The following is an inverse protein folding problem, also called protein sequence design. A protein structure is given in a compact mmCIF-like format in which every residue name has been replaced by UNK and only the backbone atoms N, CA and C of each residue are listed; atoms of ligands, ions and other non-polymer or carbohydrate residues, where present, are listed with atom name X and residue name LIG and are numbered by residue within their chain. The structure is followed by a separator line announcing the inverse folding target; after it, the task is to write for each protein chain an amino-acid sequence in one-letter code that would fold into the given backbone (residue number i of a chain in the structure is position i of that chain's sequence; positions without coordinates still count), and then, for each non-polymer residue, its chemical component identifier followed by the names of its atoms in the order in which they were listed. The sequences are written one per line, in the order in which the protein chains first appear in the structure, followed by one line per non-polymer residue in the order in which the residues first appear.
data_IF_946483906344
#
_entry.id   IF_946483906344
#
_cell.length_a   1.000
_cell.length_b   1.000
_cell.length_c   1.000
_cell.angle_alpha   90.00
_cell.angle_beta   90.00
_cell.angle_gamma   90.00
#
_symmetry.space_group_name_H-M   'P 1'
#
loop_
_entity.id
_entity.type
_entity.pdbx_description
1 polymer ?
#
# COMPACT_ATOMS: atom_id res chain seq x y z
N UNK A 1 18.40 6.04 -5.08
CA UNK A 1 17.80 5.52 -3.89
C UNK A 1 17.74 7.07 -2.67
N UNK A 2 16.78 8.20 -2.99
CA UNK A 2 16.33 8.54 -1.57
C UNK A 2 15.95 7.70 -0.71
N UNK A 3 16.93 7.83 0.86
CA UNK A 3 16.16 7.26 1.80
C UNK A 3 14.98 7.21 2.02
N UNK A 4 14.51 6.03 2.27
CA UNK A 4 13.29 6.14 2.82
C UNK A 4 12.82 6.81 4.50
N UNK A 5 12.81 8.13 4.80
CA UNK A 5 12.65 8.95 5.42
C UNK A 5 12.60 8.22 6.89
N UNK A 6 13.01 7.29 7.37
CA UNK A 6 12.38 6.59 8.89
C UNK A 6 11.97 7.90 9.51
N UNK A 7 10.80 7.77 10.08
CA UNK A 7 10.32 8.71 10.76
C UNK A 7 10.75 9.02 12.15
N UNK A 8 10.93 10.26 12.63
CA UNK A 8 11.77 10.48 13.46
C UNK A 8 11.10 9.73 14.73
N UNK A 9 12.06 9.64 16.15
CA UNK A 9 11.39 8.65 17.62
C UNK A 9 10.15 10.40 17.68
N UNK A 10 10.31 10.88 17.61
CA UNK A 10 8.82 12.14 17.77
C UNK A 10 7.60 12.00 17.16
N UNK A 11 8.07 11.96 15.49
CA UNK A 11 6.93 11.54 14.71
C UNK A 11 6.26 10.19 14.95
N UNK A 12 6.75 9.12 15.84
CA UNK A 12 6.39 7.85 15.91
C UNK A 12 5.73 8.14 17.77
N UNK A 13 6.44 8.98 18.47
CA UNK A 13 5.37 9.13 19.72
C UNK A 13 4.28 10.38 19.49
N UNK A 14 4.26 11.12 18.37
CA UNK A 14 3.26 12.46 18.57
C UNK A 14 2.08 11.50 17.25
N UNK A 15 2.13 10.00 16.26
CA UNK A 15 1.35 9.21 15.91
C UNK A 15 0.66 8.55 17.18
N UNK A 16 1.44 7.93 17.44
CA UNK A 16 0.80 7.05 18.57
C UNK A 16 -0.30 7.61 19.56
N UNK A 17 -0.06 9.05 20.16
CA UNK A 17 -0.92 9.81 20.85
C UNK A 17 -2.01 9.88 20.03
N UNK A 18 -1.91 10.63 18.75
CA UNK A 18 -3.17 10.67 17.68
C UNK A 18 -3.83 9.71 17.98
N UNK A 19 -3.50 8.93 17.53
CA UNK A 19 -3.95 6.92 17.58
C UNK A 19 -4.92 7.13 18.48
N UNK A 20 -3.59 7.14 19.81
CA UNK A 20 -4.75 6.79 21.10
C UNK A 20 -6.29 7.95 21.52
N UNK A 21 -6.50 9.08 20.73
CA UNK A 21 -6.95 10.11 20.93
C UNK A 21 -8.37 9.59 21.16
N UNK A 22 -8.73 9.12 19.86
CA UNK A 22 -10.30 8.48 19.36
C UNK A 22 -10.76 7.48 20.36
N UNK A 23 -9.36 6.74 20.88
CA UNK A 23 -10.03 5.45 21.71
C UNK A 23 -10.43 5.90 22.92
N UNK A 24 -9.50 6.78 23.80
CA UNK A 24 -9.73 7.88 24.78
C UNK A 24 -10.67 8.37 24.62
N UNK A 25 -11.29 8.62 23.73
CA UNK A 25 -12.58 9.94 23.87
C UNK A 25 -13.67 8.96 23.72
N UNK A 26 -13.62 7.73 23.00
CA UNK A 26 -14.45 6.38 23.02
C UNK A 26 -15.15 6.19 24.83
N UNK A 27 -14.02 5.50 25.28
CA UNK A 27 -13.98 5.12 26.18
C UNK A 27 -14.53 5.96 27.73
N UNK A 28 -14.38 7.44 27.46
CA UNK A 28 -14.57 8.02 28.30
C UNK A 28 -16.05 8.67 27.79
N UNK A 29 -16.64 8.52 27.09
CA UNK A 29 -18.03 8.31 26.50
C UNK A 29 -19.30 6.87 26.86
N UNK A 30 -18.16 6.09 27.59
CA UNK A 30 -18.48 4.90 27.82
C UNK A 30 -18.85 3.81 26.59
N UNK A 31 -18.28 4.50 25.19
CA UNK A 31 -18.60 3.43 24.28
C UNK A 31 -17.55 2.79 23.99
N UNK A 32 -16.59 2.82 24.94
CA UNK A 32 -15.36 1.90 24.72
C UNK A 32 -15.57 0.57 24.52
N UNK A 33 -15.06 -0.60 23.49
CA UNK A 33 -15.25 -2.03 23.59
C UNK A 33 -13.87 -2.47 23.09
N UNK A 34 -13.71 -3.83 22.95
CA UNK A 34 -12.23 -4.56 22.82
C UNK A 34 -12.67 -4.27 21.11
N UNK A 35 -13.95 -4.74 20.61
CA UNK A 35 -14.04 -4.77 19.34
C UNK A 35 -13.78 -3.88 18.69
N UNK A 36 -14.23 -2.48 19.46
CA UNK A 36 -13.98 -0.70 18.46
C UNK A 36 -12.51 -0.58 18.60
N UNK A 37 -11.95 -1.15 19.78
CA UNK A 37 -10.45 -1.09 20.05
C UNK A 37 -9.50 -1.74 18.38
N UNK A 38 -9.93 -3.10 18.55
CA UNK A 38 -9.22 -3.88 17.50
C UNK A 38 -9.76 -3.39 16.13
N UNK A 39 -10.87 -2.76 16.23
CA UNK A 39 -11.24 -2.10 14.27
C UNK A 39 -10.76 -0.86 14.14
N UNK A 40 -10.59 0.03 15.11
CA UNK A 40 -9.85 0.92 15.07
C UNK A 40 -8.59 0.92 14.61
N UNK A 41 -7.76 0.07 15.18
CA UNK A 41 -6.28 0.04 15.53
C UNK A 41 -6.46 -0.28 14.15
N UNK A 42 -6.93 -1.30 13.57
CA UNK A 42 -6.47 -2.57 12.32
C UNK A 42 -6.78 -1.30 11.54
N UNK A 43 -7.79 -0.38 11.52
CA UNK A 43 -8.09 0.19 10.20
C UNK A 43 -7.09 1.36 9.96
N UNK A 44 -6.65 2.29 10.72
CA UNK A 44 -5.86 3.37 10.88
C UNK A 44 -4.28 2.41 10.53
N UNK A 45 -3.54 0.93 11.08
CA UNK A 45 -2.73 0.79 10.38
C UNK A 45 -3.04 0.38 9.07
N UNK A 46 -4.19 0.11 8.64
CA UNK A 46 -4.38 -0.53 6.93
C UNK A 46 -4.20 0.93 6.32
N UNK A 47 -4.97 1.69 6.78
CA UNK A 47 -4.73 3.00 6.48
C UNK A 47 -3.54 3.64 6.12
N UNK A 48 -2.52 3.51 6.85
CA UNK A 48 -1.31 3.92 7.02
C UNK A 48 -0.78 3.04 6.14
N UNK A 49 -0.76 2.20 5.96
CA UNK A 49 -0.06 1.11 4.92
C UNK A 49 -0.17 1.19 3.81
N UNK A 50 -1.66 1.36 3.42
CA UNK A 50 -2.31 1.81 2.28
C UNK A 50 -1.47 3.26 1.46
N UNK A 51 -1.65 4.80 2.50
CA UNK A 51 -0.62 5.42 2.39
C UNK A 51 1.21 5.19 1.64
N UNK A 52 1.28 4.42 1.73
CA UNK A 52 2.96 3.75 1.98
C UNK A 52 3.33 2.62 1.04
N UNK A 53 2.03 2.38 0.30
CA UNK A 53 2.64 0.79 -0.49
C UNK A 53 3.18 1.25 -1.90
N UNK A 54 2.83 2.35 -2.46
CA UNK A 54 2.97 2.79 -3.90
C UNK A 54 1.91 1.71 -4.72
N UNK A 55 1.11 1.13 -4.20
CA UNK A 55 -0.09 0.99 -5.71
C UNK A 55 -1.31 1.54 -5.18
N UNK A 56 -2.11 1.93 -6.14
CA UNK A 56 -3.49 2.79 -6.17
C UNK A 56 -4.42 1.57 -5.94
N UNK A 57 -5.12 1.72 -4.92
CA UNK A 57 -6.10 0.94 -4.05
C UNK A 57 -7.67 1.30 -4.90
N UNK A 58 -7.92 2.60 -5.58
CA UNK A 58 -9.23 2.83 -5.89
C UNK A 58 -8.93 3.04 -7.13
N UNK A 59 -10.33 2.61 -7.99
CA UNK A 59 -10.27 2.93 -9.44
C UNK A 59 -10.06 3.93 -10.10
N UNK A 60 -9.67 4.35 -11.16
CA UNK A 60 -9.12 5.84 -11.55
C UNK A 60 -10.41 6.44 -12.46
N UNK A 61 -11.27 5.86 -12.30
CA UNK A 61 -13.04 6.04 -12.33
C UNK A 61 -13.94 6.52 -11.26
N UNK A 62 -13.67 6.08 -9.76
CA UNK A 62 -14.53 6.22 -8.56
C UNK A 62 -14.31 7.83 -8.08
N UNK A 63 -13.73 8.50 -8.34
CA UNK A 63 -13.85 10.10 -7.72
C UNK A 63 -13.83 10.92 -8.72
N UNK A 64 -14.39 9.70 -9.82
CA UNK A 64 -15.24 10.79 -11.02
C UNK A 64 -16.94 10.68 -10.93
N UNK A 65 -17.20 9.13 -10.71
CA UNK A 65 -18.77 8.58 -10.30
C UNK A 65 -19.04 9.36 -9.17
N UNK A 66 -18.03 9.30 -7.97
CA UNK A 66 -18.84 9.96 -6.43
C UNK A 66 -17.92 10.52 -6.03
N UNK A 67 -17.73 12.20 -6.17
CA UNK A 67 -16.57 13.24 -6.34
C UNK A 67 -16.73 13.20 -4.67
N UNK A 68 -17.21 12.54 -3.96
CA UNK A 68 -16.82 13.30 -2.37
C UNK A 68 -16.30 12.31 -1.97
N UNK A 69 -16.12 11.12 -2.33
CA UNK A 69 -15.30 9.93 -1.63
C UNK A 69 -13.60 10.34 -1.81
N UNK A 70 -13.32 11.35 -2.52
CA UNK A 70 -11.99 11.64 -2.67
C UNK A 70 -11.48 13.09 -1.21
N UNK A 71 -12.59 13.31 -0.54
CA UNK A 71 -12.48 13.80 0.82
C UNK A 71 -12.61 13.75 1.87
N UNK A 72 -12.94 12.33 1.69
CA UNK A 72 -13.62 11.37 2.89
C UNK A 72 -12.06 10.08 3.26
N UNK A 73 -11.63 9.56 2.20
CA UNK A 73 -10.43 8.69 1.88
C UNK A 73 -9.33 9.26 1.28
N UNK A 74 -7.95 9.54 1.51
CA UNK A 74 -6.92 9.77 0.83
C UNK A 74 -6.49 8.80 0.30
N UNK A 75 -5.21 8.63 -0.77
CA UNK A 75 -4.47 7.85 -1.85
C UNK A 75 -3.10 7.65 -1.33
N UNK A 76 -2.77 6.42 -1.85
CA UNK A 76 -1.16 6.87 -1.58
C UNK A 76 -0.37 7.90 -2.51
N UNK A 77 -1.04 8.27 -3.56
CA UNK A 77 -0.62 9.59 -4.63
C UNK A 77 -0.57 10.58 -3.33
N UNK A 78 -1.27 10.72 -3.19
CA UNK A 78 -1.82 11.84 -2.03
C UNK A 78 -1.17 12.22 -0.87
N UNK A 79 -0.67 10.92 -0.52
CA UNK A 79 0.26 10.89 0.66
C UNK A 79 1.90 11.13 0.21
N UNK A 80 1.82 10.32 -0.89
CA UNK A 80 3.41 10.71 -1.60
C UNK A 80 3.52 11.96 -1.92
N UNK A 81 2.92 12.58 -2.44
CA UNK A 81 3.12 14.28 -2.82
C UNK A 81 3.24 14.76 -1.40
N UNK A 82 2.20 14.83 -0.33
CA UNK A 82 2.42 15.07 1.18
C UNK A 82 4.60 14.66 1.33
N UNK A 83 4.42 13.80 1.40
CA UNK A 83 6.37 13.43 1.67
C UNK A 83 7.32 13.67 0.64
N UNK A 84 7.00 14.03 -0.52
CA UNK A 84 8.07 14.32 -1.21
C UNK A 84 7.80 16.15 -1.41
N UNK A 85 7.03 16.96 -1.21
CA UNK A 85 7.02 18.43 -1.26
C UNK A 85 6.41 19.03 -0.32
N UNK A 86 5.87 18.06 0.85
CA UNK A 86 6.45 18.38 2.61
C UNK A 86 5.03 19.96 2.56
N UNK A 87 4.59 20.87 1.71
CA UNK A 87 3.67 21.52 1.36
C UNK A 87 2.18 21.89 0.96
N UNK A 88 1.93 20.70 0.97
CA UNK A 88 0.49 20.22 1.17
C UNK A 88 -0.41 18.88 1.72
N UNK A 89 -1.13 18.35 1.50
CA UNK A 89 -1.59 17.50 1.84
C UNK A 89 -1.53 16.89 3.55
N UNK A 90 -1.91 17.93 4.28
CA UNK A 90 -0.92 17.31 5.55
C UNK A 90 -1.89 16.47 6.62
N UNK A 91 -3.02 16.67 6.28
CA UNK A 91 -3.99 15.65 7.17
C UNK A 91 -3.93 13.85 6.58
N UNK A 92 -3.89 12.98 7.95
CA UNK A 92 -3.02 12.09 7.79
C UNK A 92 -4.18 10.57 7.01
N UNK A 93 -5.31 10.80 7.10
CA UNK A 93 -6.36 10.16 6.32
C UNK A 93 -7.93 10.53 5.44
N UNK A 94 -7.81 12.32 5.73
CA UNK A 94 -9.19 12.49 5.06
C UNK A 94 -8.68 13.96 4.39
N UNK A 95 -8.63 13.77 3.04
CA UNK A 95 -8.13 14.92 2.34
C UNK A 95 -9.41 16.52 2.71
N UNK A 96 -10.84 15.85 3.34
CA UNK A 96 -11.49 17.04 3.54
C UNK A 96 -11.12 18.42 4.12
N UNK A 97 -10.41 17.72 5.32
CA UNK A 97 -9.91 19.39 6.35
C UNK A 97 -8.83 19.60 5.38
N UNK A 98 -7.68 19.11 4.80
CA UNK A 98 -6.86 20.02 3.57
C UNK A 98 -7.34 20.84 2.62
N UNK A 99 -8.77 20.22 2.27
CA UNK A 99 -9.52 21.42 1.46
C UNK A 99 -10.09 22.38 2.18
N UNK A 100 -10.35 22.39 3.33
CA UNK A 100 -10.83 23.30 4.36
C UNK A 100 -10.18 24.35 4.88
N UNK A 101 -8.53 23.56 5.26
CA UNK A 101 -7.32 24.45 5.37
C UNK A 101 -6.83 25.13 4.40
N UNK A 102 -7.31 24.95 2.83
CA UNK A 102 -6.72 25.53 1.65
C UNK A 102 -5.06 24.86 1.45
N UNK A 103 -4.89 23.30 1.92
CA UNK A 103 -3.69 22.93 2.07
C UNK A 103 -3.63 21.84 1.14
N UNK A 104 -4.99 21.29 0.17
CA UNK A 104 -5.12 20.40 -0.49
C UNK A 104 -4.18 20.25 -2.05
N UNK A 105 -3.01 19.82 -2.10
CA UNK A 105 -2.83 19.75 -3.47
C UNK A 105 -3.34 19.58 -4.74
N UNK A 106 -4.11 20.61 -5.88
CA UNK A 106 -4.54 20.44 -7.17
C UNK A 106 -4.37 19.14 -7.72
N UNK A 107 -3.03 18.75 -7.98
CA UNK A 107 -2.85 17.58 -8.68
C UNK A 107 -2.82 16.24 -7.93
N UNK A 108 -3.12 16.05 -6.96
CA UNK A 108 -3.41 14.84 -6.19
C UNK A 108 -4.32 14.13 -7.17
N UNK A 109 -5.46 14.58 -7.84
CA UNK A 109 -6.31 13.63 -8.16
C UNK A 109 -6.30 13.24 -9.63
N UNK A 110 -5.36 14.04 -10.66
CA UNK A 110 -5.00 13.70 -11.54
C UNK A 110 -3.46 12.66 -11.59
N UNK A 111 -2.61 12.92 -10.55
CA UNK A 111 -1.81 12.15 -10.17
C UNK A 111 -2.43 10.85 -9.86
N UNK A 112 -2.73 10.84 -9.36
CA UNK A 112 -3.96 9.52 -8.74
C UNK A 112 -4.16 8.23 -10.11
N UNK A 113 -5.07 9.02 -11.00
CA UNK A 113 -5.49 8.38 -12.04
C UNK A 113 -4.19 8.13 -13.26
N UNK A 114 -3.30 9.45 -13.20
CA UNK A 114 -2.02 8.67 -13.65
C UNK A 114 -1.33 7.53 -13.55
N UNK A 115 -1.14 7.49 -12.22
CA UNK A 115 -0.46 6.12 -11.69
C UNK A 115 -1.43 5.21 -11.73
N UNK A 116 -2.60 4.82 -11.39
CA UNK A 116 -3.54 4.22 -11.85
C UNK A 116 -3.41 3.40 -12.47
N UNK A 117 -3.35 4.20 -13.77
CA UNK A 117 -3.47 3.77 -15.55
C UNK A 117 -1.96 2.98 -15.79
N UNK A 118 -1.15 3.26 -15.11
CA UNK A 118 -0.06 2.41 -14.88
C UNK A 118 1.40 3.21 -15.83
N UNK A 119 2.37 2.78 -16.05
CA UNK A 119 3.18 2.88 -17.32
C UNK A 119 3.29 2.30 -18.50
N UNK A 120 2.70 3.71 -19.13
CA UNK A 120 3.29 3.22 -20.67
C UNK A 120 3.94 3.13 -21.14
N UNK A 121 5.54 3.21 -20.81
CA UNK A 121 6.78 3.37 -20.96
C UNK A 121 7.12 1.54 -21.46
N UNK A 122 7.61 1.28 -22.47
CA UNK A 122 8.13 0.47 -22.32
C UNK A 122 9.62 -0.08 -21.65
N UNK A 123 9.65 -1.24 -21.13
CA UNK A 123 10.75 -1.48 -20.14
C UNK A 123 12.27 -1.55 -20.76
N UNK A 124 13.24 -0.59 -20.08
CA UNK A 124 14.46 -1.29 -21.48
C UNK A 124 15.13 -2.47 -20.67
N UNK A 125 14.79 -3.16 -19.43
CA UNK A 125 15.18 -4.61 -18.93
C UNK A 125 13.60 -5.11 -18.15
N UNK A 126 13.89 -6.41 -18.76
CA UNK A 126 13.08 -7.19 -17.89
C UNK A 126 13.45 -8.34 -17.35
N UNK A 127 13.29 -8.87 -15.98
CA UNK A 127 13.51 -9.89 -15.81
C UNK A 127 12.09 -10.88 -15.34
N UNK A 128 12.20 -11.96 -16.11
CA UNK A 128 11.09 -12.88 -15.67
C UNK A 128 11.46 -13.84 -14.44
N UNK A 129 10.31 -13.68 -13.78
CA UNK A 129 10.55 -14.60 -12.74
C UNK A 129 9.86 -15.89 -12.63
N UNK A 130 9.70 -16.93 -11.78
CA UNK A 130 8.17 -17.95 -12.47
C UNK A 130 8.19 -18.55 -10.58
N UNK A 131 7.15 -19.08 -10.29
CA UNK A 131 7.10 -19.44 -8.90
C UNK A 131 7.79 -20.56 -8.66
N UNK A 132 8.55 -21.06 -7.94
CA UNK A 132 8.95 -22.33 -7.69
C UNK A 132 7.46 -23.15 -6.75
N UNK A 133 7.59 -22.90 -6.07
CA UNK A 133 6.27 -23.87 -4.93
C UNK A 133 5.24 -22.92 -4.21
N UNK A 134 4.17 -23.23 -3.57
CA UNK A 134 2.75 -22.44 -3.11
C UNK A 134 3.87 -21.81 -1.74
N UNK A 135 4.83 -22.17 -0.88
CA UNK A 135 5.45 -21.25 -0.02
C UNK A 135 6.09 -20.68 -0.49
N UNK A 136 6.79 -20.46 -1.34
CA UNK A 136 7.74 -19.88 -1.94
C UNK A 136 6.84 -18.52 -1.96
N UNK A 137 6.06 -18.85 -2.89
CA UNK A 137 5.06 -17.72 -3.24
C UNK A 137 4.56 -16.54 -2.34
N UNK A 138 5.08 -17.35 -1.13
CA UNK A 138 4.33 -16.21 -0.01
C UNK A 138 5.94 -15.38 0.28
N UNK A 139 6.77 -15.94 0.04
CA UNK A 139 8.04 -15.19 0.08
C UNK A 139 8.37 -14.21 -0.75
N UNK A 140 7.65 -12.67 -0.65
CA UNK A 140 7.59 -11.78 -1.59
C UNK A 140 7.16 -10.64 -0.58
N UNK A 141 8.08 -9.20 -0.97
CA UNK A 141 8.19 -8.05 -0.07
C UNK A 141 6.63 -7.52 -0.06
N UNK A 142 5.71 -7.49 -1.21
CA UNK A 142 4.92 -7.08 -1.14
C UNK A 142 3.43 -8.21 -0.40
N UNK A 143 3.93 -9.79 0.02
CA UNK A 143 3.26 -10.05 1.42
C UNK A 143 3.82 -10.28 2.65
N UNK A 144 4.92 -10.16 2.60
CA UNK A 144 5.56 -9.98 4.01
C UNK A 144 7.15 -9.41 3.65
N UNK A 145 7.25 -7.91 4.19
CA UNK A 145 8.52 -7.31 3.33
C UNK A 145 9.34 -7.81 4.63
N UNK A 146 9.18 -8.24 6.15
CA UNK A 146 10.07 -8.44 7.16
C UNK A 146 10.36 -10.13 6.74
N UNK A 147 9.98 -10.99 6.46
CA UNK A 147 10.18 -12.07 6.52
C UNK A 147 10.80 -12.49 4.97
N UNK A 148 10.25 -11.54 3.82
CA UNK A 148 11.28 -11.52 2.24
C UNK A 148 12.69 -10.47 2.34
N UNK A 149 12.81 -10.53 3.58
CA UNK A 149 14.84 -9.86 3.80
C UNK A 149 15.00 -10.75 4.29
N UNK A 150 15.19 -11.76 4.57
CA UNK A 150 15.85 -12.98 5.29
C UNK A 150 15.55 -14.11 4.53
N UNK A 151 16.85 -15.11 4.15
CA UNK A 151 16.44 -16.01 3.93
C UNK A 151 15.34 -16.87 3.66
N UNK A 152 14.72 -17.94 2.24
CA UNK A 152 13.70 -18.05 2.16
C UNK A 152 13.76 -19.74 3.49
N UNK A 153 12.84 -19.75 4.57
CA UNK A 153 12.47 -20.94 5.31
C UNK A 153 10.95 -21.32 5.40
N UNK A 154 10.80 -22.62 5.13
CA UNK A 154 9.19 -22.99 5.85
C UNK A 154 9.38 -22.51 7.24
N UNK A 155 8.02 -21.40 7.36
CA UNK A 155 7.74 -20.95 8.84
C UNK A 155 6.01 -21.38 9.16
N UNK A 156 5.97 -21.57 10.23
CA UNK A 156 4.74 -21.74 11.10
C UNK A 156 3.48 -20.83 10.51
N UNK A 157 4.22 -19.75 10.89
CA UNK A 157 2.78 -18.67 10.37
C UNK A 157 2.89 -18.45 8.90
N UNK A 158 3.22 -19.30 8.26
CA UNK A 158 2.65 -18.68 6.35
C UNK A 158 1.65 -20.63 6.17
N UNK A 159 1.88 -21.14 7.60
CA UNK A 159 0.53 -22.48 7.44
C UNK A 159 -1.05 -21.63 7.20
N UNK A 160 -1.76 -21.03 7.88
CA UNK A 160 -2.48 -20.23 7.92
C UNK A 160 -3.16 -19.65 6.95
N UNK A 161 -1.76 -19.11 6.00
CA UNK A 161 -1.85 -18.37 4.47
C UNK A 161 -1.75 -19.45 3.68
N UNK A 162 -1.05 -20.29 3.92
CA UNK A 162 -1.10 -21.58 2.63
C UNK A 162 -2.16 -21.67 2.20
N UNK A 163 -3.40 -21.91 2.44
CA UNK A 163 -4.73 -21.90 1.42
C UNK A 163 -5.09 -21.07 0.30
N UNK A 164 -4.94 -20.00 1.23
CA UNK A 164 -5.22 -18.31 0.11
C UNK A 164 -4.08 -18.50 -0.82
N UNK A 165 -3.08 -18.90 -0.73
CA UNK A 165 -1.66 -18.90 -1.39
C UNK A 165 -1.75 -20.22 -2.62
N UNK A 166 -2.54 -20.96 -2.29
CA UNK A 166 -2.94 -22.15 -2.88
C UNK A 166 -4.26 -21.97 -3.98
N UNK A 167 -5.38 -20.76 -3.20
CA UNK A 167 -6.36 -20.38 -3.84
C UNK A 167 -5.47 -19.60 -5.18
N UNK A 168 -4.67 -18.18 -4.89
CA UNK A 168 -4.45 -18.11 -5.62
C UNK A 168 -3.26 -18.42 -6.87
N UNK A 169 -2.73 -19.38 -6.67
CA UNK A 169 -2.46 -20.45 -7.93
C UNK A 169 -3.28 -20.84 -8.69
N UNK A 170 -3.85 -21.02 -8.34
CA UNK A 170 -5.43 -21.38 -9.05
C UNK A 170 -5.55 -20.41 -9.80
N UNK A 171 -5.92 -19.02 -9.52
CA UNK A 171 -6.28 -18.19 -10.24
C UNK A 171 -5.19 -17.48 -11.16
N UNK A 172 -4.39 -17.44 -10.65
CA UNK A 172 -3.30 -17.35 -12.03
C UNK A 172 -2.81 -18.07 -12.75
N UNK A 173 -3.27 -19.61 -12.47
CA UNK A 173 -2.87 -20.48 -13.50
C UNK A 173 -4.11 -20.48 -14.68
N UNK A 174 -5.02 -20.40 -13.94
CA UNK A 174 -6.25 -19.98 -14.79
C UNK A 174 -6.29 -18.71 -16.11
N UNK A 175 -5.51 -17.72 -15.32
CA UNK A 175 -5.03 -16.52 -15.86
C UNK A 175 -4.53 -16.44 -17.01
N UNK A 176 -3.27 -17.45 -16.84
CA UNK A 176 -2.18 -17.70 -17.50
C UNK A 176 -1.58 -16.29 -17.88
N UNK A 177 -1.14 -15.05 -17.70
CA UNK A 177 -1.36 -13.66 -18.15
C UNK A 177 -0.04 -13.51 -16.89
N UNK A 178 1.15 -13.04 -17.86
CA UNK A 178 2.18 -12.58 -16.98
C UNK A 178 1.83 -11.04 -16.85
N UNK A 179 2.29 -11.13 -15.19
CA UNK A 179 2.14 -9.73 -14.44
C UNK A 179 3.61 -9.31 -13.59
N UNK A 180 3.19 -7.79 -13.54
CA UNK A 180 4.68 -6.77 -12.80
C UNK A 180 4.55 -7.41 -11.73
N UNK A 181 5.59 -7.79 -10.98
CA UNK A 181 5.95 -7.83 -9.37
C UNK A 181 6.38 -6.36 -8.93
N UNK A 182 7.57 -5.42 -9.32
CA UNK A 182 8.25 -4.49 -8.81
C UNK A 182 8.64 -3.93 -10.11
N UNK A 183 8.97 -2.66 -10.70
CA UNK A 183 9.58 -1.90 -11.04
C UNK A 183 10.38 -0.80 -10.41
N UNK A 184 11.38 -0.89 -11.41
CA UNK A 184 12.12 0.61 -10.89
C UNK A 184 13.21 1.10 -11.62
N UNK A 185 13.64 2.05 -11.21
CA UNK A 185 14.56 3.21 -12.39
C UNK A 185 16.04 3.31 -11.67
N UNK A 186 17.32 2.38 -12.39
CA UNK A 186 18.17 2.33 -12.37
C UNK A 186 18.97 3.26 -13.85
N UNK A 187 20.08 4.36 -13.27
CA UNK A 187 20.58 5.04 -14.20
C UNK A 187 19.70 5.65 -15.23
N UNK A 188 18.66 6.03 -14.90
CA UNK A 188 17.29 6.58 -15.88
C UNK A 188 17.08 5.46 -17.13
N UNK A 189 17.02 3.48 -16.71
CA UNK A 189 16.69 2.82 -17.36
C UNK A 189 15.68 2.64 -16.30
N UNK A 190 14.64 1.96 -17.18
CA UNK A 190 13.05 0.92 -16.67
C UNK A 190 13.27 -0.35 -16.75
N UNK A 191 13.80 -0.95 -15.41
CA UNK A 191 13.72 -1.74 -15.16
C UNK A 191 12.55 -2.60 -14.72
N UNK A 192 12.05 -3.87 -14.75
CA UNK A 192 10.76 -4.76 -14.07
C UNK A 192 11.65 -6.09 -14.06
N UNK A 193 10.42 -6.76 -13.29
CA UNK A 193 10.44 -7.97 -12.70
C UNK A 193 9.01 -8.63 -12.78
N UNK A 194 8.99 -9.77 -14.10
CA UNK A 194 7.27 -9.94 -14.47
C UNK A 194 7.48 -11.88 -13.71
N UNK A 195 6.26 -11.59 -13.01
CA UNK A 195 6.16 -13.72 -12.53
C UNK A 195 5.34 -13.84 -13.39
N UNK A 196 5.67 -14.80 -14.17
CA UNK A 196 5.35 -16.22 -15.00
C UNK A 196 4.30 -17.19 -13.85
N UNK A 197 2.84 -16.98 -14.32
CA UNK A 197 1.91 -17.93 -13.59
C UNK A 197 2.20 -19.16 -13.86
N UNK A 198 3.52 -19.80 -13.66
CA UNK A 198 3.59 -21.35 -13.74
C UNK A 198 4.74 -21.16 -12.42
N UNK A 199 4.05 -22.85 -11.74
CA UNK A 199 4.43 -23.69 -10.51
C UNK A 199 5.69 -24.23 -10.89
N UNK A 200 6.60 -24.51 -10.32
CA UNK A 200 7.26 -25.71 -10.56
C UNK A 200 7.90 -25.40 -11.64
N UNK A 201 9.40 -26.35 -11.61
CA UNK A 201 10.33 -26.83 -12.64
C UNK A 201 10.12 -27.88 -13.08
#
# INVERSE_FOLDING_TARGET
MRAAGFATPLEHLVLGLLMALPLAGACAAGLGSVGLAFAYVLSFDFLRAMGHCNVELFPGGLFRSLPFLRYLIYTPTYHTIHHTGKKANFCLFMPLFDRLGGTLDPESWELQRKNRAGMDEAPDFVFLAHVVDVMQSMHVPFVMRTFASTPFAVRAFLLPLWPIALLFMFMVWAWSKTFIISYYHLRGKLHQIWAVPRYGF
#
